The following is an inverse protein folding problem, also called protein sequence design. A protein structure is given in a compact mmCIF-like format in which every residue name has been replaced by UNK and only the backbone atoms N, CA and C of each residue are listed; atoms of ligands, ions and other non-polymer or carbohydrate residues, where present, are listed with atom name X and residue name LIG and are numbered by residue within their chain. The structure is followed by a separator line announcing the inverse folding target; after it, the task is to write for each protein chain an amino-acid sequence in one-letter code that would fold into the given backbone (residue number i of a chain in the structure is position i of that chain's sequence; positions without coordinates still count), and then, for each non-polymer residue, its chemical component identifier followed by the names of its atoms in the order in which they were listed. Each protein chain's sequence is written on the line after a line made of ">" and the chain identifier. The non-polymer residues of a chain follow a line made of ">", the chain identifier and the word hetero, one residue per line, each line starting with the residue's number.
data_IF_882910642668
#
_entry.id   IF_882910642668
#
_cell.length_a   1.000
_cell.length_b   1.000
_cell.length_c   1.000
_cell.angle_alpha   90.00
_cell.angle_beta   90.00
_cell.angle_gamma   90.00
#
_symmetry.space_group_name_H-M   'P 1'
#
loop_
_entity.id
_entity.type
_entity.pdbx_description
1 polymer ?
#
# COMPACT_ATOMS: atom_id res chain seq x y z
N UNK A 1 -4.46 -16.48 -19.84
CA UNK A 1 -4.35 -15.63 -18.62
C UNK A 1 -3.90 -15.73 -16.99
N UNK A 2 -2.63 -15.16 -16.83
CA UNK A 2 -2.26 -15.46 -15.05
C UNK A 2 -3.81 -16.01 -14.22
N UNK A 3 -4.00 -16.74 -13.12
CA UNK A 3 -4.75 -16.96 -12.59
C UNK A 3 -5.01 -16.30 -11.42
N UNK A 4 -3.51 -15.93 -10.71
CA UNK A 4 -3.84 -15.26 -9.56
C UNK A 4 -2.88 -13.94 -9.07
N UNK A 5 -3.42 -13.37 -10.51
CA UNK A 5 -2.90 -11.44 -10.32
C UNK A 5 -3.67 -10.74 -9.54
N UNK A 6 -3.57 -9.88 -8.80
CA UNK A 6 -4.39 -9.15 -8.10
C UNK A 6 -4.18 -7.84 -8.50
N UNK A 7 -4.83 -6.56 -8.73
CA UNK A 7 -4.91 -5.47 -9.10
C UNK A 7 -4.89 -4.08 -7.50
N UNK A 8 -3.80 -3.56 -7.11
CA UNK A 8 -3.65 -2.67 -6.31
C UNK A 8 -3.98 -1.46 -7.05
N UNK A 9 -4.50 -0.24 -6.31
CA UNK A 9 -5.33 1.17 -6.62
C UNK A 9 -5.23 1.50 -5.06
N UNK A 10 -4.14 3.03 -5.40
CA UNK A 10 -4.18 4.05 -4.28
C UNK A 10 -4.27 5.12 -4.78
N UNK A 11 -4.67 6.08 -4.70
CA UNK A 11 -5.41 7.44 -4.91
C UNK A 11 -5.77 8.79 -4.20
N UNK A 12 -4.89 8.91 -3.79
CA UNK A 12 -4.84 10.18 -2.65
C UNK A 12 -6.23 11.17 -3.48
N UNK A 13 -6.07 11.51 -4.18
CA UNK A 13 -7.00 12.36 -5.10
C UNK A 13 -6.27 13.97 -5.19
N UNK A 14 -5.27 14.30 -4.45
CA UNK A 14 -4.41 15.21 -4.27
C UNK A 14 -4.24 16.43 -5.63
N UNK A 15 -3.78 15.51 -6.16
CA UNK A 15 -3.06 16.02 -7.41
C UNK A 15 -3.10 14.59 -9.21
N UNK A 16 -2.95 15.01 -10.04
CA UNK A 16 -2.77 14.48 -10.99
C UNK A 16 -1.54 13.29 -10.83
N UNK A 17 -0.49 13.33 -10.23
CA UNK A 17 0.72 12.50 -9.93
C UNK A 17 0.75 11.49 -8.35
N UNK A 18 -0.46 11.57 -7.94
CA UNK A 18 -0.91 10.67 -6.66
C UNK A 18 -1.67 9.74 -6.61
N UNK A 19 -1.86 8.85 -8.07
CA UNK A 19 -2.29 7.75 -8.45
C UNK A 19 -1.22 6.70 -8.56
N UNK A 20 -1.18 5.51 -7.78
CA UNK A 20 -0.04 4.23 -7.71
C UNK A 20 -1.20 3.63 -7.97
N UNK A 21 -1.24 2.54 -8.94
CA UNK A 21 -2.08 1.07 -9.27
C UNK A 21 -0.76 0.21 -10.46
N UNK A 22 -0.91 -0.85 -9.54
CA UNK A 22 0.13 -2.51 -9.21
C UNK A 22 -0.55 -3.20 -10.09
N UNK A 23 -0.29 -4.41 -10.88
CA UNK A 23 -0.84 -5.69 -11.12
C UNK A 23 0.58 -6.26 -10.51
N UNK A 24 0.54 -7.45 -9.30
CA UNK A 24 1.29 -8.41 -9.13
C UNK A 24 0.73 -9.69 -9.55
N UNK A 25 1.45 -10.06 -9.35
CA UNK A 25 1.66 -12.28 -9.63
C UNK A 25 1.96 -12.95 -8.42
N UNK A 26 0.60 -13.29 -7.50
CA UNK A 26 0.68 -13.86 -6.32
C UNK A 26 2.40 -15.13 -6.59
N UNK A 27 2.15 -15.83 -7.93
CA UNK A 27 3.20 -16.64 -7.91
C UNK A 27 4.23 -16.66 -8.46
N UNK A 28 4.41 -15.54 -9.50
CA UNK A 28 6.05 -14.66 -9.78
C UNK A 28 6.24 -13.87 -9.18
N UNK A 29 5.72 -12.90 -8.77
CA UNK A 29 6.24 -11.65 -7.92
C UNK A 29 6.16 -11.88 -6.21
N UNK A 30 5.68 -12.99 -5.80
CA UNK A 30 5.72 -13.01 -4.53
C UNK A 30 6.31 -14.28 -3.95
N UNK A 31 6.80 -15.04 -5.07
CA UNK A 31 6.69 -16.43 -4.58
C UNK A 31 5.72 -17.16 -3.64
N UNK A 32 4.54 -16.91 -3.78
CA UNK A 32 3.51 -18.18 -3.29
C UNK A 32 3.61 -18.88 -4.28
N UNK A 33 3.24 -20.50 -3.19
CA UNK A 33 2.79 -21.54 -4.28
C UNK A 33 1.42 -21.15 -4.67
N UNK A 34 0.71 -21.55 -5.82
CA UNK A 34 -0.97 -21.89 -6.29
C UNK A 34 -1.92 -22.49 -5.33
N UNK A 35 -1.72 -22.65 -4.09
CA UNK A 35 -2.38 -23.23 -3.04
C UNK A 35 -2.85 -22.04 -2.28
N UNK A 36 -1.62 -21.26 -1.41
CA UNK A 36 -1.64 -20.05 -1.36
C UNK A 36 -2.18 -18.87 -1.82
N UNK A 37 -1.93 -18.48 -3.06
CA UNK A 37 -2.24 -18.14 -3.83
C UNK A 37 -4.08 -18.07 -4.02
N UNK A 38 -4.32 -19.56 -4.55
CA UNK A 38 -6.37 -19.66 -4.43
C UNK A 38 -6.55 -19.22 -3.34
N UNK A 39 -5.78 -19.59 -1.75
CA UNK A 39 -6.44 -18.91 -0.48
C UNK A 39 -6.89 -17.59 -0.38
N UNK A 40 -5.25 -16.69 -0.41
CA UNK A 40 -5.27 -15.47 -0.82
C UNK A 40 -6.91 -14.79 -1.61
N UNK A 41 -6.66 -15.29 -2.77
CA UNK A 41 -7.82 -14.59 -3.62
C UNK A 41 -9.44 -14.67 -3.21
N UNK A 42 -9.36 -15.91 -2.70
CA UNK A 42 -10.37 -16.23 -1.96
C UNK A 42 -10.92 -15.49 -0.49
N UNK A 43 -9.84 -15.19 0.26
CA UNK A 43 -10.10 -14.31 1.54
C UNK A 43 -10.21 -13.12 1.42
N UNK A 44 -10.98 -12.55 1.98
CA UNK A 44 -10.63 -10.89 1.36
C UNK A 44 -10.11 -10.28 2.98
N UNK A 45 -10.23 -10.80 3.75
CA UNK A 45 -8.92 -10.19 4.78
C UNK A 45 -7.27 -10.40 4.80
N UNK A 46 -6.43 -12.09 3.99
CA UNK A 46 -6.08 -11.95 3.28
C UNK A 46 -5.36 -10.97 2.45
N UNK A 47 -6.63 -10.49 1.37
CA UNK A 47 -5.88 -9.94 0.51
C UNK A 47 -5.94 -8.42 1.40
N UNK A 48 -6.92 -7.49 2.13
CA UNK A 48 -6.33 -6.83 2.57
C UNK A 48 -5.14 -6.51 3.63
N UNK A 49 -4.87 -7.72 3.57
CA UNK A 49 -3.46 -7.84 4.77
C UNK A 49 -2.74 -7.37 3.37
N UNK A 50 -2.42 -8.43 2.54
CA UNK A 50 -1.39 -8.03 1.58
C UNK A 50 -1.17 -6.62 0.26
N UNK A 51 -2.65 -5.89 0.55
CA UNK A 51 -2.41 -5.18 0.29
C UNK A 51 -1.87 -3.47 1.15
N UNK A 52 -2.62 -3.90 2.45
CA UNK A 52 -1.78 -3.32 3.58
C UNK A 52 -0.25 -3.62 2.94
N UNK A 53 0.41 -4.17 3.29
CA UNK A 53 1.56 -4.91 3.12
C UNK A 53 2.28 -3.70 1.63
N UNK A 54 1.65 -4.16 0.44
CA UNK A 54 2.12 -3.54 -0.61
C UNK A 54 1.79 -1.45 -0.45
N UNK A 55 0.71 -1.55 0.33
CA UNK A 55 0.37 -0.12 0.67
C UNK A 55 1.84 0.74 1.13
N UNK A 56 2.41 0.00 2.28
CA UNK A 56 3.33 0.37 3.74
C UNK A 56 4.74 0.57 2.53
N UNK A 57 4.83 -0.72 1.22
CA UNK A 57 6.01 -0.37 0.56
C UNK A 57 5.92 0.71 -0.59
N UNK A 58 4.99 1.31 -1.09
CA UNK A 58 4.48 1.87 -2.01
C UNK A 58 4.58 3.62 -1.84
N UNK A 59 3.78 3.52 -0.46
CA UNK A 59 3.72 4.76 -0.07
C UNK A 59 4.08 5.63 1.33
N UNK A 60 5.18 7.02 1.18
CA UNK A 60 5.96 7.65 2.46
C UNK A 60 4.43 7.49 2.97
N UNK A 61 4.51 7.35 4.63
CA UNK A 61 3.64 7.33 5.40
C UNK A 61 4.49 7.40 6.79
N UNK A 62 4.25 8.63 7.61
CA UNK A 62 5.14 8.63 9.18
C UNK A 62 4.55 9.54 9.93
N UNK A 63 4.59 9.02 11.14
CA UNK A 63 4.05 9.90 12.22
C UNK A 63 5.20 10.39 13.01
N UNK A 64 4.99 11.59 14.15
CA UNK A 64 5.69 11.69 15.07
C UNK A 64 5.07 12.04 16.19
N UNK A 65 5.34 11.83 17.69
CA UNK A 65 5.15 12.27 18.76
C UNK A 65 5.71 13.97 18.85
N UNK A 66 5.01 14.98 18.68
CA UNK A 66 5.29 16.56 18.96
C UNK A 66 5.60 16.74 20.19
N UNK A 67 6.40 17.46 20.81
CA UNK A 67 6.34 17.64 22.47
C UNK A 67 6.89 19.30 22.60
N UNK A 68 7.12 19.80 21.57
CA UNK A 68 7.52 21.61 21.81
C UNK A 68 6.79 22.00 20.90
N UNK A 69 6.46 23.12 21.03
CA UNK A 69 6.16 24.57 19.76
C UNK A 69 7.13 24.56 18.81
N UNK A 70 8.34 24.55 19.11
CA UNK A 70 8.91 24.57 17.54
C UNK A 70 8.88 22.83 16.66
N UNK A 71 8.35 21.74 17.52
CA UNK A 71 8.40 20.55 16.50
C UNK A 71 7.05 20.90 15.69
N UNK A 72 6.13 21.38 16.44
CA UNK A 72 4.25 21.71 16.06
C UNK A 72 4.83 22.41 14.81
N UNK A 73 5.05 23.81 14.87
CA UNK A 73 5.59 24.65 13.88
C UNK A 73 5.80 23.77 12.64
N UNK A 74 7.39 23.09 12.93
CA UNK A 74 7.95 23.11 11.78
C UNK A 74 6.97 21.47 10.85
N UNK A 75 5.96 20.82 12.13
CA UNK A 75 4.99 19.51 11.09
C UNK A 75 3.90 20.37 10.22
N UNK A 76 3.65 21.47 10.71
CA UNK A 76 2.83 22.34 10.07
C UNK A 76 3.28 22.95 8.40
N UNK A 77 4.63 23.37 8.92
CA UNK A 77 5.54 23.81 7.73
C UNK A 77 5.42 22.70 6.54
N UNK A 78 5.31 21.23 7.05
CA UNK A 78 5.18 20.14 5.54
C UNK A 78 4.29 20.51 4.36
N UNK A 79 3.39 21.23 4.72
CA UNK A 79 2.26 21.36 3.88
C UNK A 79 2.37 22.11 2.88
N UNK A 80 3.54 23.66 3.11
CA UNK A 80 3.74 24.91 2.37
C UNK A 80 5.06 24.92 1.44
#
# INVERSE_FOLDING_TARGET
>A
MSKYKVGFLVNSNANAFCKNAEVIDLVDDYDYSEEEAKEIIGDENKLDDLFKEWLWETIETNYKVLKTDEEIEKWKGLNN
#
